data_IF_076630390496
#
_entry.id   IF_076630390496
#
_cell.length_a   1.000
_cell.length_b   1.000
_cell.length_c   1.000
_cell.angle_alpha   90.00
_cell.angle_beta   90.00
_cell.angle_gamma   90.00
#
_symmetry.space_group_name_H-M   'P 1'
#
loop_
_entity.id
_entity.type
_entity.pdbx_description
1 polymer ?
#
# COMPACT_ATOMS: atom_id res chain seq x y z
N UNK A 1 -3.33 -15.15 -124.88
CA UNK A 1 -2.89 -16.51 -123.92
C UNK A 1 -1.83 -15.87 -122.49
N UNK A 2 -2.33 -16.24 -121.00
CA UNK A 2 -2.26 -16.09 -120.16
C UNK A 2 -0.84 -15.22 -120.00
N UNK A 3 -0.57 -13.88 -119.80
CA UNK A 3 0.46 -13.01 -119.91
C UNK A 3 1.50 -13.07 -118.40
N UNK A 4 1.45 -13.73 -117.79
CA UNK A 4 2.15 -14.12 -116.70
C UNK A 4 3.64 -14.72 -116.32
N UNK A 5 4.62 -13.86 -116.00
CA UNK A 5 5.92 -14.38 -116.24
C UNK A 5 6.25 -15.83 -115.30
N UNK A 6 5.49 -15.90 -114.21
CA UNK A 6 5.77 -16.81 -113.78
C UNK A 6 4.23 -16.77 -112.91
N UNK A 7 3.72 -17.69 -112.34
CA UNK A 7 2.36 -18.42 -111.45
C UNK A 7 2.58 -18.17 -110.30
N UNK A 8 2.31 -17.03 -109.71
CA UNK A 8 2.34 -16.45 -108.58
C UNK A 8 1.41 -17.18 -107.45
N UNK A 9 0.61 -17.66 -108.04
CA UNK A 9 -0.43 -18.59 -107.03
C UNK A 9 -0.41 -19.49 -106.64
N UNK A 10 0.75 -20.49 -107.69
CA UNK A 10 1.45 -21.68 -107.46
C UNK A 10 2.49 -21.81 -105.99
N UNK A 11 3.15 -20.25 -105.93
CA UNK A 11 4.74 -20.14 -105.47
C UNK A 11 4.10 -20.44 -103.76
N UNK A 12 4.83 -21.47 -103.04
CA UNK A 12 4.64 -21.44 -101.70
C UNK A 12 5.45 -20.24 -101.23
N UNK A 13 4.66 -18.98 -99.93
CA UNK A 13 5.32 -18.11 -99.21
C UNK A 13 6.95 -18.76 -98.76
N UNK A 14 6.89 -19.56 -98.12
CA UNK A 14 7.70 -20.53 -97.34
C UNK A 14 8.40 -20.65 -97.95
N UNK A 15 8.59 -20.95 -98.97
CA UNK A 15 10.12 -21.77 -99.68
C UNK A 15 10.31 -20.21 -100.58
N UNK A 16 9.30 -19.54 -101.63
CA UNK A 16 10.38 -17.92 -101.90
C UNK A 16 10.68 -17.18 -100.80
N UNK A 17 10.16 -17.36 -99.77
CA UNK A 17 10.97 -16.15 -98.24
C UNK A 17 12.41 -17.15 -97.62
N UNK A 18 12.30 -18.21 -98.10
CA UNK A 18 13.71 -19.26 -97.18
C UNK A 18 15.00 -18.90 -98.00
N UNK A 19 15.96 -18.70 -97.20
CA UNK A 19 17.22 -18.61 -97.81
C UNK A 19 17.48 -18.83 -99.74
N UNK A 20 17.99 -17.92 -99.95
CA UNK A 20 18.31 -18.02 -101.58
C UNK A 20 17.12 -18.16 -102.40
N UNK A 21 15.78 -18.32 -101.79
CA UNK A 21 14.65 -19.01 -102.53
C UNK A 21 13.89 -17.58 -103.10
N UNK A 22 14.09 -16.09 -102.83
CA UNK A 22 13.92 -14.83 -103.56
C UNK A 22 14.80 -14.87 -104.75
N UNK A 23 16.01 -15.22 -104.85
CA UNK A 23 17.19 -15.88 -105.92
C UNK A 23 16.59 -16.23 -106.70
N UNK A 24 16.43 -17.81 -106.77
CA UNK A 24 15.68 -18.46 -107.42
C UNK A 24 14.67 -17.99 -108.34
N UNK A 25 13.51 -17.40 -107.52
CA UNK A 25 12.38 -16.93 -108.21
C UNK A 25 12.96 -15.92 -109.15
N UNK A 26 13.55 -14.54 -108.77
CA UNK A 26 13.72 -13.87 -109.50
C UNK A 26 14.78 -14.10 -110.46
N UNK A 27 15.35 -14.87 -110.51
CA UNK A 27 16.58 -15.69 -111.99
C UNK A 27 15.39 -16.57 -112.73
N UNK A 28 14.30 -16.82 -112.12
CA UNK A 28 13.24 -17.92 -113.28
C UNK A 28 12.70 -16.39 -113.80
N UNK A 29 12.00 -15.41 -112.95
CA UNK A 29 11.87 -14.32 -114.03
C UNK A 29 12.39 -13.65 -114.74
N UNK A 30 13.72 -13.56 -114.73
CA UNK A 30 14.84 -12.97 -115.60
C UNK A 30 14.90 -13.71 -117.06
N UNK A 31 14.91 -14.84 -116.62
CA UNK A 31 15.33 -15.91 -117.68
C UNK A 31 14.29 -15.95 -118.76
N UNK A 32 12.89 -16.16 -117.96
CA UNK A 32 11.53 -15.59 -118.78
C UNK A 32 11.38 -14.82 -119.64
N UNK A 33 11.84 -13.47 -119.04
CA UNK A 33 12.00 -11.94 -119.69
C UNK A 33 12.88 -12.01 -120.85
N UNK A 34 14.03 -12.18 -120.50
CA UNK A 34 15.11 -12.34 -121.32
C UNK A 34 14.77 -13.27 -122.68
N UNK A 35 14.23 -14.38 -122.17
CA UNK A 35 13.82 -15.26 -123.51
C UNK A 35 12.94 -14.73 -124.81
N UNK A 36 12.12 -13.75 -124.47
CA UNK A 36 11.08 -13.10 -125.30
C UNK A 36 11.79 -12.39 -126.30
N UNK A 37 12.01 -12.35 -127.23
CA UNK A 37 12.04 -11.80 -128.65
C UNK A 37 11.34 -10.50 -128.87
N UNK A 38 11.86 -9.21 -128.80
CA UNK A 38 11.16 -8.06 -129.09
C UNK A 38 12.03 -7.06 -130.31
N UNK A 39 11.04 -6.48 -131.19
CA UNK A 39 11.51 -5.85 -132.10
C UNK A 39 11.04 -3.90 -131.83
N UNK A 40 12.00 -3.63 -131.41
CA UNK A 40 11.96 -2.05 -131.12
C UNK A 40 11.13 -0.82 -132.39
N UNK A 41 11.91 -1.57 -133.46
CA UNK A 41 11.85 -0.99 -135.01
C UNK A 41 10.10 -0.75 -135.06
N UNK A 42 9.24 -1.77 -134.81
CA UNK A 42 8.27 -1.47 -135.24
C UNK A 42 7.16 -1.35 -133.77
N UNK A 43 5.71 -0.28 -134.37
CA UNK A 43 5.13 -0.12 -133.39
C UNK A 43 4.46 -1.49 -132.40
N UNK A 44 3.90 -2.08 -132.98
CA UNK A 44 3.52 -3.56 -131.68
C UNK A 44 4.68 -3.77 -131.33
N UNK A 45 5.79 -4.02 -131.84
CA UNK A 45 7.31 -4.40 -130.81
C UNK A 45 7.35 -3.90 -129.89
N UNK A 46 7.23 -2.61 -129.80
CA UNK A 46 7.45 -1.11 -128.49
C UNK A 46 6.30 -1.36 -127.83
N UNK A 47 5.12 -1.95 -128.04
CA UNK A 47 4.15 -2.49 -127.61
C UNK A 47 4.26 -3.29 -126.96
N UNK A 48 4.79 -4.20 -127.25
CA UNK A 48 4.87 -5.58 -126.28
C UNK A 48 6.31 -5.50 -125.29
N UNK A 49 7.04 -4.26 -125.66
CA UNK A 49 8.07 -4.29 -124.34
C UNK A 49 7.32 -3.16 -123.67
N UNK A 50 6.48 -2.49 -123.78
CA UNK A 50 5.84 -1.90 -122.93
C UNK A 50 4.72 -2.72 -121.79
N UNK A 51 4.37 -3.93 -122.49
CA UNK A 51 3.29 -4.73 -121.68
C UNK A 51 4.54 -5.82 -120.77
N UNK A 52 5.61 -6.21 -121.73
CA UNK A 52 6.23 -6.67 -120.95
C UNK A 52 6.78 -6.46 -119.33
N UNK A 53 7.37 -5.08 -119.77
CA UNK A 53 7.55 -4.11 -118.09
C UNK A 53 6.14 -3.95 -117.33
N UNK A 54 5.41 -3.58 -117.72
CA UNK A 54 3.98 -3.58 -116.73
C UNK A 54 4.42 -5.33 -116.52
N UNK A 55 4.46 -6.21 -116.87
CA UNK A 55 4.34 -7.68 -116.37
C UNK A 55 5.16 -7.76 -114.77
N UNK A 56 6.49 -7.18 -115.67
CA UNK A 56 7.20 -7.48 -114.46
C UNK A 56 7.21 -6.43 -113.23
N UNK A 57 6.63 -5.36 -113.76
CA UNK A 57 6.18 -4.36 -112.52
C UNK A 57 5.11 -5.59 -111.57
N UNK A 58 3.86 -5.67 -112.51
CA UNK A 58 2.68 -6.36 -111.67
C UNK A 58 2.90 -7.63 -110.87
N UNK A 59 4.27 -8.68 -110.99
CA UNK A 59 5.00 -9.62 -110.58
C UNK A 59 5.52 -9.19 -109.32
N UNK A 60 6.48 -8.16 -109.34
CA UNK A 60 6.81 -7.47 -108.07
C UNK A 60 6.08 -7.36 -107.02
N UNK A 61 4.71 -6.44 -107.39
CA UNK A 61 3.91 -6.25 -106.62
C UNK A 61 3.07 -7.15 -105.85
N UNK A 62 3.02 -8.36 -106.72
CA UNK A 62 2.69 -9.37 -106.67
C UNK A 62 3.69 -10.43 -105.09
N UNK A 63 4.58 -10.62 -105.51
CA UNK A 63 5.34 -11.08 -104.68
C UNK A 63 5.79 -10.21 -103.48
N UNK A 64 5.45 -9.00 -103.07
CA UNK A 64 5.61 -8.08 -102.38
C UNK A 64 4.82 -8.01 -101.49
N UNK A 65 3.37 -8.79 -102.03
CA UNK A 65 2.40 -8.84 -101.18
C UNK A 65 1.90 -10.42 -100.62
N UNK A 66 2.82 -11.03 -101.33
CA UNK A 66 2.69 -12.44 -100.89
C UNK A 66 3.94 -12.64 -99.37
N UNK A 67 4.89 -11.48 -99.58
CA UNK A 67 5.59 -11.52 -98.66
C UNK A 67 5.15 -11.09 -97.25
N UNK A 68 4.29 -9.72 -97.70
CA UNK A 68 3.63 -9.02 -96.36
C UNK A 68 2.75 -10.00 -95.79
N UNK A 69 1.94 -11.19 -96.80
CA UNK A 69 0.99 -11.71 -96.15
C UNK A 69 1.57 -13.09 -94.94
N UNK A 70 2.95 -13.30 -95.89
CA UNK A 70 3.24 -14.47 -95.10
C UNK A 70 3.65 -14.24 -93.42
N UNK A 71 4.43 -12.79 -93.47
CA UNK A 71 4.94 -12.06 -92.38
C UNK A 71 4.22 -11.77 -91.44
N UNK A 72 2.71 -11.36 -92.11
CA UNK A 72 1.42 -11.11 -90.76
C UNK A 72 1.28 -12.52 -90.56
N UNK A 73 1.38 -13.68 -91.06
CA UNK A 73 0.52 -14.83 -90.70
C UNK A 73 1.92 -14.92 -90.29
N UNK A 74 2.86 -15.46 -89.92
CA UNK A 74 4.23 -15.63 -89.32
C UNK A 74 4.00 -15.06 -87.61
N UNK A 75 3.39 -13.65 -87.70
CA UNK A 75 3.31 -12.88 -86.21
C UNK A 75 1.86 -13.64 -85.84
N UNK A 76 1.03 -13.62 -87.13
CA UNK A 76 -0.32 -14.71 -85.91
C UNK A 76 0.04 -15.64 -85.71
N UNK A 77 0.74 -16.33 -86.37
CA UNK A 77 0.73 -17.77 -85.63
C UNK A 77 1.94 -17.98 -84.24
N UNK A 78 2.67 -16.62 -84.25
CA UNK A 78 3.85 -16.26 -83.04
C UNK A 78 3.07 -16.11 -82.16
N UNK A 79 2.00 -15.37 -82.21
CA UNK A 79 0.98 -14.27 -81.37
C UNK A 79 0.32 -15.49 -80.37
N UNK A 80 -0.37 -16.56 -81.34
CA UNK A 80 -1.49 -17.49 -80.96
C UNK A 80 -0.27 -18.38 -80.08
N UNK A 81 0.63 -18.55 -80.25
CA UNK A 81 1.36 -19.63 -79.50
C UNK A 81 1.90 -18.90 -78.22
N UNK A 82 2.13 -17.62 -78.03
CA UNK A 82 2.06 -17.22 -76.39
C UNK A 82 1.32 -17.10 -76.04
N UNK A 83 0.35 -17.06 -76.90
CA UNK A 83 -1.47 -16.74 -75.90
C UNK A 83 -1.92 -18.46 -74.89
N UNK A 84 -1.70 -19.03 -76.02
CA UNK A 84 -2.10 -20.49 -75.59
C UNK A 84 -1.00 -20.72 -74.40
N UNK A 85 0.43 -20.34 -74.49
CA UNK A 85 1.24 -20.58 -73.63
C UNK A 85 1.50 -20.05 -72.41
N UNK A 86 0.74 -18.75 -72.64
CA UNK A 86 0.40 -18.06 -71.28
C UNK A 86 -1.07 -18.84 -70.62
N UNK A 87 -1.82 -19.38 -71.58
CA UNK A 87 -3.37 -19.92 -70.74
C UNK A 87 -2.55 -21.17 -70.03
N UNK A 88 -1.61 -21.95 -70.90
CA UNK A 88 -1.59 -23.35 -70.29
C UNK A 88 -0.83 -22.88 -68.78
N UNK A 89 0.40 -21.89 -68.84
CA UNK A 89 1.06 -21.77 -67.70
C UNK A 89 0.19 -21.57 -66.62
N UNK A 90 -0.69 -20.13 -66.48
CA UNK A 90 -2.03 -19.67 -65.91
C UNK A 90 -2.99 -20.78 -65.39
N UNK A 91 -3.03 -21.84 -66.28
CA UNK A 91 -4.13 -22.62 -65.65
C UNK A 91 -3.79 -23.97 -64.93
N UNK A 92 -2.06 -24.37 -65.42
CA UNK A 92 -1.68 -24.79 -64.76
C UNK A 92 -1.14 -24.57 -62.69
N UNK A 93 -0.69 -23.58 -63.33
CA UNK A 93 -0.78 -22.54 -61.73
C UNK A 93 -1.99 -22.67 -61.34
N UNK A 94 -2.78 -22.23 -61.22
CA UNK A 94 -4.24 -22.21 -60.64
C UNK A 94 -4.49 -23.68 -60.04
N UNK A 95 -4.49 -24.77 -61.40
CA UNK A 95 -4.53 -26.54 -60.67
C UNK A 95 -3.78 -26.78 -59.72
N UNK A 96 -2.62 -26.27 -59.75
CA UNK A 96 -1.31 -26.57 -58.49
C UNK A 96 -1.80 -26.07 -57.17
N UNK A 97 -2.51 -24.56 -57.31
CA UNK A 97 -3.13 -24.20 -55.60
C UNK A 97 -4.15 -24.95 -55.55
N UNK A 98 -5.04 -25.11 -56.46
CA UNK A 98 -6.21 -25.88 -56.08
C UNK A 98 -6.17 -27.03 -55.59
N UNK A 99 -5.20 -27.87 -56.17
CA UNK A 99 -4.74 -29.45 -56.00
C UNK A 99 -4.05 -29.62 -54.34
N UNK A 100 -3.37 -28.28 -54.44
CA UNK A 100 -2.57 -27.94 -52.44
C UNK A 100 -3.24 -27.52 -51.75
N UNK A 101 -4.32 -26.61 -52.13
CA UNK A 101 -5.14 -26.22 -51.40
C UNK A 101 -5.89 -27.17 -49.67
N UNK A 102 -5.99 -28.10 -49.75
CA UNK A 102 -6.72 -29.31 -49.10
C UNK A 102 -5.22 -29.60 -47.88
N UNK A 103 -4.17 -29.58 -48.47
CA UNK A 103 -3.19 -30.08 -47.97
C UNK A 103 -2.80 -29.14 -46.77
N UNK A 104 -2.49 -27.92 -47.56
CA UNK A 104 -2.44 -26.38 -46.80
C UNK A 104 -3.59 -26.09 -45.69
N UNK A 105 -4.96 -26.36 -46.06
CA UNK A 105 -5.60 -26.07 -44.98
C UNK A 105 -5.48 -27.13 -43.90
N UNK A 106 -5.76 -28.36 -44.08
CA UNK A 106 -4.89 -29.33 -43.02
C UNK A 106 -3.49 -28.84 -41.97
N UNK A 107 -2.82 -28.49 -42.94
CA UNK A 107 -1.55 -28.06 -42.10
C UNK A 107 -1.75 -27.03 -41.27
N UNK A 108 -2.18 -25.82 -41.46
CA UNK A 108 -3.05 -24.88 -40.16
C UNK A 108 -3.37 -25.12 -39.14
N UNK A 109 -4.84 -26.17 -39.92
CA UNK A 109 -5.95 -26.80 -39.02
C UNK A 109 -5.26 -27.45 -37.95
N UNK A 110 -3.72 -28.45 -38.23
CA UNK A 110 -2.75 -28.99 -37.15
C UNK A 110 -2.37 -28.22 -36.43
N UNK A 111 -1.81 -27.03 -37.07
CA UNK A 111 -0.68 -26.32 -36.31
C UNK A 111 -1.43 -25.67 -35.26
N UNK A 112 -2.48 -25.03 -35.90
CA UNK A 112 -3.55 -24.57 -34.93
C UNK A 112 -3.90 -25.25 -33.33
N UNK A 113 -4.30 -26.50 -33.89
CA UNK A 113 -4.45 -27.72 -32.78
C UNK A 113 -3.24 -27.83 -31.51
N UNK A 114 -2.43 -28.05 -32.36
CA UNK A 114 -0.90 -28.24 -31.33
C UNK A 114 -0.93 -26.66 -30.68
N UNK A 115 -0.89 -25.62 -31.58
CA UNK A 115 -0.61 -24.61 -30.88
C UNK A 115 -1.81 -24.19 -29.47
N UNK A 116 -2.85 -24.50 -30.00
CA UNK A 116 -4.35 -24.35 -28.36
C UNK A 116 -3.63 -25.53 -27.14
N UNK A 117 -3.05 -26.87 -27.74
CA UNK A 117 -2.71 -27.52 -26.92
C UNK A 117 -1.14 -27.11 -26.13
N UNK A 118 -0.24 -26.51 -26.70
CA UNK A 118 0.59 -25.93 -26.24
C UNK A 118 0.59 -24.52 -25.24
N UNK A 119 -0.23 -23.60 -25.51
CA UNK A 119 -0.83 -22.36 -24.87
C UNK A 119 -1.68 -22.92 -23.79
N UNK A 120 -2.54 -24.33 -23.27
CA UNK A 120 -2.78 -24.32 -22.26
C UNK A 120 -2.19 -25.41 -21.52
N UNK A 121 -1.36 -26.23 -21.97
CA UNK A 121 0.11 -26.35 -21.14
C UNK A 121 1.33 -25.33 -20.32
N UNK A 122 0.96 -23.97 -21.37
CA UNK A 122 1.63 -22.98 -20.84
C UNK A 122 1.33 -22.23 -19.60
N UNK A 123 -0.34 -22.20 -19.77
CA UNK A 123 -1.12 -21.58 -18.32
C UNK A 123 -1.08 -22.77 -17.17
N UNK A 124 -1.29 -23.92 -17.70
CA UNK A 124 -0.75 -25.01 -15.83
C UNK A 124 0.65 -24.73 -15.75
N UNK A 125 1.77 -24.58 -16.39
CA UNK A 125 3.19 -24.42 -16.48
C UNK A 125 3.54 -23.06 -15.37
N UNK A 126 2.40 -22.23 -16.15
CA UNK A 126 2.41 -20.83 -15.01
C UNK A 126 1.50 -20.74 -13.95
N UNK A 127 0.71 -21.35 -13.47
CA UNK A 127 0.07 -21.21 -12.78
C UNK A 127 0.71 -20.95 -11.16
N UNK A 128 1.93 -21.38 -10.95
CA UNK A 128 2.80 -21.35 -9.75
C UNK A 128 3.07 -19.54 -9.47
N UNK A 129 3.07 -18.49 -10.90
CA UNK A 129 3.93 -17.25 -11.34
C UNK A 129 2.98 -16.38 -10.65
N UNK A 130 3.29 -15.47 -9.69
CA UNK A 130 2.22 -14.90 -8.96
C UNK A 130 2.87 -13.29 -9.20
N UNK A 131 2.18 -12.29 -9.43
CA UNK A 131 2.61 -11.03 -9.50
C UNK A 131 3.18 -10.12 -8.11
N UNK A 132 2.25 -10.85 -7.45
CA UNK A 132 2.61 -10.61 -5.53
C UNK A 132 3.82 -11.38 -5.09
N UNK A 133 4.67 -11.02 -4.59
CA UNK A 133 5.73 -11.87 -3.67
C UNK A 133 4.54 -12.47 -2.52
N UNK A 134 3.73 -12.55 -2.25
CA UNK A 134 2.82 -12.95 -1.32
C UNK A 134 1.44 -13.38 -1.85
N UNK A 135 1.21 -14.18 -2.81
CA UNK A 135 -0.24 -14.26 -2.78
C UNK A 135 -0.86 -14.61 -1.36
N UNK A 136 -2.18 -14.89 -1.62
CA UNK A 136 -3.00 -15.23 -0.62
C UNK A 136 -3.86 -16.43 -0.47
N UNK A 137 -4.27 -17.49 0.48
CA UNK A 137 -4.32 -18.41 0.74
C UNK A 137 -5.81 -18.65 -0.49
N UNK A 138 -6.58 -17.62 -0.57
CA UNK A 138 -7.81 -17.78 -1.45
C UNK A 138 -7.26 -17.20 -3.15
N UNK A 139 -6.38 -16.62 -3.26
CA UNK A 139 -5.89 -16.46 -4.39
C UNK A 139 -5.25 -18.18 -4.87
N UNK A 140 -4.30 -18.53 -4.24
CA UNK A 140 -3.91 -19.36 -4.43
C UNK A 140 -4.19 -20.84 -4.93
N UNK A 141 -5.93 -20.76 -3.86
CA UNK A 141 -6.71 -21.60 -3.61
C UNK A 141 -7.24 -21.42 -5.30
N UNK A 142 -7.71 -20.48 -5.81
CA UNK A 142 -8.61 -20.67 -6.98
C UNK A 142 -7.54 -20.80 -8.34
N UNK A 143 -6.21 -20.99 -7.76
CA UNK A 143 -5.01 -21.13 -9.05
C UNK A 143 -5.61 -22.58 -9.27
N UNK A 144 -5.17 -23.21 -8.21
CA UNK A 144 -4.99 -25.31 -7.94
C UNK A 144 -6.30 -25.76 -8.63
N UNK A 145 -7.50 -24.84 -8.27
CA UNK A 145 -8.31 -25.57 -8.29
C UNK A 145 -9.26 -24.86 -9.80
N UNK A 146 -8.45 -23.87 -10.78
CA UNK A 146 -8.85 -23.46 -12.16
C UNK A 146 -7.38 -24.91 -12.79
N UNK A 147 -6.46 -25.29 -12.41
CA UNK A 147 -5.42 -26.14 -12.83
C UNK A 147 -6.23 -27.89 -12.52
N UNK A 148 -6.50 -27.75 -11.38
CA UNK A 148 -7.16 -29.21 -11.45
C UNK A 148 -8.57 -29.51 -12.44
N UNK A 149 -9.27 -28.38 -12.73
CA UNK A 149 -10.03 -28.55 -13.85
C UNK A 149 -10.02 -28.48 -14.95
N UNK A 150 -8.65 -28.24 -15.20
CA UNK A 150 -8.24 -27.71 -16.66
C UNK A 150 -8.34 -29.09 -17.43
N UNK A 151 -8.26 -30.69 -16.85
CA UNK A 151 -8.00 -31.96 -16.86
C UNK A 151 -9.06 -32.62 -17.25
N UNK A 152 -10.70 -32.31 -16.77
CA UNK A 152 -11.49 -33.22 -16.67
C UNK A 152 -12.13 -33.53 -17.71
N UNK A 153 -11.77 -32.74 -19.01
CA UNK A 153 -13.02 -32.94 -20.10
C UNK A 153 -12.44 -32.49 -21.49
N UNK A 154 -10.68 -32.18 -21.43
CA UNK A 154 -10.09 -31.81 -22.77
C UNK A 154 -9.32 -32.85 -22.89
N UNK A 155 -9.49 -32.99 -24.41
CA UNK A 155 -8.72 -34.25 -25.02
C UNK A 155 -7.15 -33.09 -24.94
N UNK A 156 -6.23 -34.36 -24.73
CA UNK A 156 -4.91 -33.69 -24.91
C UNK A 156 -4.14 -34.47 -25.93
N UNK A 157 -4.58 -35.10 -27.07
CA UNK A 157 -4.25 -36.06 -27.43
C UNK A 157 -2.82 -36.79 -27.54
N UNK A 158 -1.60 -36.27 -28.39
CA UNK A 158 0.25 -36.20 -28.13
C UNK A 158 0.16 -35.82 -27.08
N UNK A 159 -0.11 -34.46 -26.72
CA UNK A 159 -0.09 -34.12 -25.07
C UNK A 159 -0.41 -34.80 -23.89
N UNK A 160 -0.95 -35.77 -23.37
CA UNK A 160 -1.76 -35.89 -22.29
C UNK A 160 -1.03 -36.18 -21.30
N UNK A 161 0.54 -37.22 -21.88
CA UNK A 161 1.02 -37.69 -20.21
C UNK A 161 1.67 -35.66 -20.00
N UNK A 162 2.36 -35.17 -21.11
CA UNK A 162 2.97 -33.54 -20.62
C UNK A 162 2.01 -32.96 -19.70
N UNK A 163 0.70 -33.02 -20.18
CA UNK A 163 -0.50 -32.07 -19.49
C UNK A 163 -0.61 -33.10 -18.36
N UNK A 164 -0.48 -34.55 -18.55
CA UNK A 164 -1.03 -35.03 -16.69
C UNK A 164 0.22 -34.72 -15.93
N UNK A 165 0.90 -34.72 -16.70
CA UNK A 165 2.50 -34.22 -15.32
C UNK A 165 2.52 -32.74 -14.97
N UNK A 166 2.63 -31.75 -15.89
CA UNK A 166 2.52 -30.45 -15.67
C UNK A 166 1.28 -30.13 -14.49
N UNK A 167 -0.05 -30.69 -14.70
CA UNK A 167 -0.88 -30.75 -13.65
C UNK A 167 -0.09 -31.08 -12.34
N UNK A 168 0.00 -32.17 -12.22
CA UNK A 168 0.39 -32.63 -11.57
C UNK A 168 1.74 -31.80 -10.75
N UNK A 169 2.93 -31.78 -11.06
CA UNK A 169 3.75 -30.98 -10.46
C UNK A 169 3.55 -29.12 -10.25
N UNK A 170 2.46 -29.08 -11.07
CA UNK A 170 2.12 -27.42 -10.29
C UNK A 170 1.10 -27.35 -9.35
N UNK A 171 0.00 -28.47 -9.42
CA UNK A 171 -0.57 -29.00 -8.30
C UNK A 171 -0.28 -29.19 -6.98
N UNK A 172 1.15 -29.85 -7.03
CA UNK A 172 2.09 -30.17 -5.92
C UNK A 172 2.48 -28.79 -5.20
N UNK A 173 3.05 -27.98 -6.05
CA UNK A 173 3.67 -26.80 -5.73
C UNK A 173 2.29 -26.02 -5.41
N UNK A 174 1.26 -25.53 -5.90
CA UNK A 174 -0.05 -24.64 -5.56
C UNK A 174 -0.06 -24.91 -3.94
N UNK A 175 -0.53 -26.85 -3.79
CA UNK A 175 -0.42 -27.06 -2.36
C UNK A 175 0.63 -26.76 -1.98
N UNK A 176 1.82 -26.96 -2.11
CA UNK A 176 2.64 -26.70 -1.11
C UNK A 176 2.97 -24.87 -0.77
N UNK A 177 2.26 -24.22 -1.99
CA UNK A 177 2.52 -22.79 -1.34
C UNK A 177 0.77 -22.33 -0.72
N UNK A 178 0.09 -22.97 -0.79
CA UNK A 178 -1.35 -22.65 0.01
C UNK A 178 -1.08 -22.86 1.43
N UNK A 179 -0.76 -24.59 1.73
CA UNK A 179 -0.10 -24.76 3.21
C UNK A 179 1.04 -23.61 3.86
N UNK A 180 1.69 -23.34 2.35
CA UNK A 180 2.33 -22.23 3.79
C UNK A 180 1.92 -20.24 3.82
N UNK A 181 0.95 -20.18 2.64
CA UNK A 181 0.22 -19.17 3.03
C UNK A 181 -1.07 -19.23 4.54
N UNK A 182 -1.26 -20.12 4.47
CA UNK A 182 -1.83 -20.84 5.85
C UNK A 182 -1.35 -20.69 7.12
N UNK A 183 -0.04 -21.16 7.13
CA UNK A 183 1.06 -21.45 7.99
C UNK A 183 1.78 -19.50 8.78
N UNK A 184 2.02 -19.01 7.28
CA UNK A 184 2.08 -17.77 7.71
C UNK A 184 0.83 -16.77 8.45
N UNK A 185 -0.30 -16.93 8.07
CA UNK A 185 -1.47 -16.30 8.27
C UNK A 185 -1.93 -17.00 9.93
N UNK A 186 -1.90 -17.80 10.21
CA UNK A 186 -1.78 -18.24 11.69
C UNK A 186 -0.57 -17.95 12.34
N UNK A 187 0.27 -17.92 11.84
CA UNK A 187 1.96 -17.43 12.84
C UNK A 187 1.50 -15.97 13.00
N UNK A 188 1.00 -14.96 12.30
CA UNK A 188 0.55 -13.68 12.35
C UNK A 188 -0.15 -13.23 13.14
N UNK A 189 -1.69 -14.43 13.23
CA UNK A 189 -2.79 -14.31 14.37
C UNK A 189 -2.26 -14.53 15.72
N UNK A 190 -1.11 -15.47 16.19
CA UNK A 190 -0.22 -15.70 17.13
C UNK A 190 0.61 -14.91 17.59
N UNK A 191 1.29 -14.27 16.58
CA UNK A 191 1.71 -13.17 16.95
C UNK A 191 1.02 -12.10 17.61
N UNK A 192 0.18 -11.84 16.83
CA UNK A 192 -1.00 -10.80 17.04
C UNK A 192 -1.75 -10.75 18.36
N UNK A 193 -1.85 -12.26 18.57
CA UNK A 193 -2.45 -12.58 20.18
C UNK A 193 -1.99 -12.40 21.24
N UNK A 194 -0.75 -12.71 21.03
CA UNK A 194 0.82 -12.18 22.00
C UNK A 194 0.89 -11.29 22.28
N UNK A 195 0.93 -10.00 21.24
CA UNK A 195 1.55 -8.78 21.93
C UNK A 195 0.03 -8.23 22.38
N UNK A 196 -1.24 -8.51 21.81
CA UNK A 196 -2.36 -7.91 22.26
C UNK A 196 -2.37 -8.59 24.22
N UNK A 197 -2.40 -9.74 24.67
CA UNK A 197 -2.11 -9.82 25.84
C UNK A 197 -0.60 -9.72 26.90
N UNK A 198 0.32 -9.20 25.97
CA UNK A 198 1.68 -8.82 26.68
C UNK A 198 0.99 -7.35 26.49
N UNK A 199 0.65 -6.20 26.12
CA UNK A 199 0.00 -5.45 26.45
C UNK A 199 -1.16 -5.14 27.82
N UNK A 200 -1.87 -6.40 27.63
CA UNK A 200 -2.97 -5.92 28.64
C UNK A 200 -2.25 -6.65 30.07
N UNK A 201 -1.61 -7.36 29.85
CA UNK A 201 -0.89 -7.98 30.78
C UNK A 201 0.26 -6.41 31.27
N UNK A 202 0.78 -5.45 30.52
CA UNK A 202 1.33 -4.21 31.25
C UNK A 202 0.61 -3.49 31.66
N UNK A 203 -0.83 -3.22 30.87
CA UNK A 203 -2.03 -2.48 31.92
C UNK A 203 -2.30 -2.60 32.33
N UNK A 204 -2.75 -3.88 33.36
CA UNK A 204 -3.00 -4.45 34.06
C UNK A 204 -1.62 -4.40 35.18
N UNK A 205 -0.43 -4.68 35.30
CA UNK A 205 0.63 -4.65 36.10
C UNK A 205 0.36 -2.85 35.88
N UNK A 206 0.52 -1.86 35.53
CA UNK A 206 0.57 -0.66 35.75
C UNK A 206 -0.83 -0.17 36.28
N UNK A 207 -1.74 -0.82 36.65
CA UNK A 207 -2.98 -0.55 37.19
C UNK A 207 -2.81 -0.90 38.88
N UNK A 208 -2.38 -2.09 38.87
CA UNK A 208 -2.12 -2.77 40.01
C UNK A 208 -1.02 -1.95 40.69
N UNK A 209 0.28 -1.50 40.25
CA UNK A 209 0.99 -0.39 40.89
C UNK A 209 0.52 0.57 40.83
N UNK A 210 -0.46 1.49 40.44
CA UNK A 210 -0.94 2.51 40.45
C UNK A 210 -2.05 2.38 41.70
N UNK A 211 -2.45 1.18 41.68
CA UNK A 211 -3.38 0.97 42.90
C UNK A 211 -2.63 0.67 44.51
N UNK A 212 -1.32 0.10 44.19
CA UNK A 212 -0.71 -0.08 45.06
C UNK A 212 -0.16 1.13 45.78
N UNK A 213 0.50 1.89 44.97
CA UNK A 213 0.73 3.41 45.15
C UNK A 213 0.37 4.44 45.67
N UNK A 214 -1.46 4.16 45.21
CA UNK A 214 -2.55 5.33 45.87
C UNK A 214 -2.83 4.46 47.19
N UNK A 215 -3.04 3.13 47.58
CA UNK A 215 -2.79 2.30 49.17
C UNK A 215 -1.79 3.45 49.32
N UNK A 216 -0.15 3.15 49.72
CA UNK A 216 0.42 3.57 49.93
C UNK A 216 0.59 4.74 50.42
N UNK A 217 0.06 5.83 49.30
CA UNK A 217 0.07 7.27 49.64
C UNK A 217 -1.27 7.75 50.84
N UNK A 218 -2.33 6.83 50.38
CA UNK A 218 -3.97 7.18 51.39
C UNK A 218 -3.15 6.25 53.07
N UNK A 219 -2.67 5.28 52.99
CA UNK A 219 -2.22 4.93 54.09
C UNK A 219 -0.67 6.38 54.88
N UNK A 220 -0.21 6.59 54.18
CA UNK A 220 0.92 7.46 54.58
C UNK A 220 0.21 8.55 54.84
N UNK A 221 -1.16 9.06 54.16
CA UNK A 221 -1.14 10.71 54.81
C UNK A 221 -2.18 10.08 55.84
N UNK A 222 -2.88 8.97 56.26
CA UNK A 222 -3.86 8.48 57.63
C UNK A 222 -2.94 8.76 58.64
N UNK A 223 -2.15 7.81 58.30
CA UNK A 223 -0.88 8.07 59.35
C UNK A 223 -0.38 9.20 59.61
N UNK A 224 -0.05 10.19 58.72
CA UNK A 224 0.29 11.83 58.93
C UNK A 224 -0.76 12.54 60.03
N UNK A 225 -2.54 12.36 59.60
CA UNK A 225 -3.11 12.96 60.19
C UNK A 225 -3.31 12.66 61.62
N UNK A 226 -3.06 11.23 61.75
CA UNK A 226 -3.27 10.45 62.96
C UNK A 226 -2.57 11.12 64.42
N UNK A 227 -0.69 10.95 63.50
CA UNK A 227 0.40 11.72 64.38
C UNK A 227 -0.20 13.17 64.44
N UNK A 228 -0.89 13.78 63.74
CA UNK A 228 -0.87 15.46 63.97
C UNK A 228 -2.24 15.41 65.18
N UNK A 229 -3.08 14.77 64.86
CA UNK A 229 -4.18 14.86 65.50
C UNK A 229 -3.52 14.18 67.07
N UNK A 230 -2.65 13.57 67.18
CA UNK A 230 -2.15 13.02 68.48
C UNK A 230 -1.21 13.80 69.01
N UNK A 231 -0.53 14.45 68.34
CA UNK A 231 0.68 15.91 68.48
C UNK A 231 -0.63 17.28 69.09
N UNK A 232 -1.46 17.55 68.46
CA UNK A 232 -2.66 18.36 68.81
C UNK A 232 -3.48 18.26 70.34
N UNK A 233 -3.46 16.57 70.28
CA UNK A 233 -4.19 16.04 71.69
C UNK A 233 -3.05 16.54 72.76
N UNK A 234 -1.74 16.14 72.72
CA UNK A 234 -1.09 16.25 73.44
C UNK A 234 -0.65 17.29 74.18
N UNK A 235 -0.56 18.70 73.07
CA UNK A 235 -0.56 20.11 72.95
C UNK A 235 -1.90 20.80 73.58
N UNK A 236 -3.21 20.41 73.76
CA UNK A 236 -4.13 20.80 74.12
C UNK A 236 -3.53 19.94 75.60
N UNK A 237 -3.90 18.91 76.20
CA UNK A 237 -3.34 18.66 77.27
C UNK A 237 -2.38 19.68 78.09
N UNK A 238 -1.27 19.83 77.63
CA UNK A 238 -0.28 20.33 78.34
C UNK A 238 -0.62 21.59 78.04
N UNK A 239 -1.19 22.44 77.62
CA UNK A 239 -2.22 23.57 77.56
C UNK A 239 -3.15 24.05 78.78
N UNK A 240 -3.90 22.26 78.95
CA UNK A 240 -5.14 22.24 79.87
C UNK A 240 -4.20 22.39 81.15
N UNK A 241 -3.24 21.36 81.44
CA UNK A 241 -2.26 21.02 82.77
C UNK A 241 -1.52 22.48 82.84
N UNK A 242 -1.01 23.13 82.03
CA UNK A 242 -0.75 24.45 82.26
C UNK A 242 -1.79 25.37 82.62
N UNK A 243 -2.56 25.84 82.20
CA UNK A 243 -3.70 26.14 82.80
C UNK A 243 -4.44 25.93 84.29
N UNK A 244 -4.64 24.90 84.29
CA UNK A 244 -4.80 24.34 85.96
C UNK A 244 -3.65 24.77 87.13
N UNK A 245 -2.49 24.15 86.77
CA UNK A 245 -1.48 24.81 87.34
C UNK A 245 -1.15 26.05 87.76
N UNK A 246 -1.33 27.10 86.79
CA UNK A 246 -1.67 28.61 86.65
C UNK A 246 -3.17 29.12 87.81
N UNK A 247 -3.92 28.17 87.73
CA UNK A 247 -5.34 28.20 88.28
C UNK A 247 -4.95 27.97 89.77
N UNK A 248 -4.81 26.72 89.99
CA UNK A 248 -3.84 26.37 91.25
C UNK A 248 -3.00 27.24 92.34
N UNK A 249 -2.23 27.69 91.12
CA UNK A 249 -1.05 28.75 92.02
C UNK A 249 -1.60 30.30 92.22
N UNK A 250 -2.56 30.56 91.74
CA UNK A 250 -3.82 31.64 91.78
C UNK A 250 -4.48 31.54 92.90
N UNK A 251 -4.77 30.14 93.58
CA UNK A 251 -5.77 29.80 94.07
C UNK A 251 -5.10 29.70 95.46
N UNK A 252 -3.68 29.30 95.56
CA UNK A 252 -2.48 29.07 96.64
C UNK A 252 -2.49 30.03 96.74
N UNK A 253 -2.01 31.04 95.87
CA UNK A 253 -2.23 33.04 96.44
C UNK A 253 -2.74 33.30 97.11
N UNK A 254 -3.89 33.22 96.42
CA UNK A 254 -5.07 34.20 97.71
C UNK A 254 -5.85 33.29 99.05
N UNK A 255 -5.22 31.86 99.13
CA UNK A 255 -5.19 31.44 100.72
C UNK A 255 -3.90 31.68 101.30
N UNK A 256 -3.40 31.90 100.76
CA UNK A 256 -1.95 32.60 101.39
C UNK A 256 -1.86 33.89 102.35
N UNK A 257 -2.72 34.64 101.56
CA UNK A 257 -2.82 36.14 101.24
C UNK A 257 -4.14 36.22 102.64
N UNK A 258 -5.38 35.26 102.42
CA UNK A 258 -5.77 35.28 103.28
C UNK A 258 -5.41 35.09 104.74
N UNK A 259 -4.65 34.04 104.77
CA UNK A 259 -4.31 33.38 106.29
C UNK A 259 -3.36 33.89 106.79
N UNK A 260 -2.78 34.99 106.21
CA UNK A 260 -1.98 36.05 107.15
C UNK A 260 -3.09 37.17 107.03
N UNK A 261 -3.91 37.92 106.36
CA UNK A 261 -4.75 38.57 106.93
C UNK A 261 -5.22 38.29 108.28
N UNK A 262 -6.05 37.11 108.04
CA UNK A 262 -6.26 36.62 109.35
C UNK A 262 -5.35 36.49 110.48
N UNK A 263 -3.99 36.18 110.72
CA UNK A 263 -2.87 35.88 111.74
C UNK A 263 -2.79 37.38 112.07
N UNK A 264 -2.79 39.07 111.20
CA UNK A 264 -2.46 40.15 111.41
C UNK A 264 -3.75 40.29 112.12
N UNK A 265 -5.22 39.93 111.92
CA UNK A 265 -6.18 40.29 112.86
C UNK A 265 -5.89 40.09 113.91
N UNK A 266 -5.96 38.72 114.26
CA UNK A 266 -5.79 37.90 115.42
C UNK A 266 -4.78 38.49 116.76
N UNK A 267 -3.38 38.97 115.83
CA UNK A 267 -2.20 39.51 116.53
C UNK A 267 -2.56 41.06 117.03
N UNK A 268 -3.40 41.92 116.49
CA UNK A 268 -4.10 43.29 116.85
C UNK A 268 -4.79 42.85 117.87
N UNK A 269 -5.98 41.91 117.74
CA UNK A 269 -7.00 41.93 118.64
C UNK A 269 -6.26 40.89 120.03
N UNK A 270 -5.39 40.35 120.17
CA UNK A 270 -4.84 40.05 121.36
C UNK A 270 -3.76 41.12 122.51
N UNK A 271 -3.19 42.15 121.30
CA UNK A 271 -2.53 43.13 121.81
C UNK A 271 -3.33 44.20 121.85
N UNK A 272 -4.59 44.60 121.39
CA UNK A 272 -6.09 45.36 122.28
C UNK A 272 -6.05 44.76 123.51
N UNK A 273 -6.88 43.28 124.00
CA UNK A 273 -7.15 42.96 125.08
C UNK A 273 -5.98 42.72 126.26
N UNK A 274 -4.22 42.69 125.98
CA UNK A 274 -3.54 42.74 126.40
C UNK A 274 -3.25 43.96 127.39
N UNK A 275 -3.69 45.36 126.44
CA UNK A 275 -3.22 46.67 126.84
C UNK A 275 -4.40 47.11 127.60
N UNK A 276 -5.60 46.82 126.98
CA UNK A 276 -7.24 46.96 128.01
C UNK A 276 -6.57 46.03 129.50
N UNK A 277 -6.34 45.18 129.83
CA UNK A 277 -6.30 44.63 131.25
C UNK A 277 -5.10 45.43 131.87
N UNK A 278 -3.79 46.10 131.15
CA UNK A 278 -2.92 46.90 131.84
C UNK A 278 -3.27 47.75 132.20
N UNK A 279 -4.21 49.09 131.42
CA UNK A 279 -4.95 49.92 131.86
C UNK A 279 -6.22 50.06 132.65
N UNK A 280 -6.62 48.84 133.22
CA UNK A 280 -7.55 48.47 133.95
C UNK A 280 -7.10 48.23 135.25
N UNK A 281 -5.55 47.71 135.61
CA UNK A 281 -4.94 47.34 136.42
C UNK A 281 -4.24 48.75 137.05
N UNK A 282 -3.53 49.61 136.40
CA UNK A 282 -3.24 50.69 136.68
C UNK A 282 -4.56 51.95 137.25
N UNK A 283 -5.89 51.96 136.30
CA UNK A 283 -6.76 52.14 137.25
C UNK A 283 -6.89 51.87 138.26
N UNK A 284 -7.53 50.47 138.70
CA UNK A 284 -7.61 50.07 139.94
C UNK A 284 -7.23 50.25 141.45
N UNK A 285 -5.28 50.78 140.79
CA UNK A 285 -4.44 50.98 141.95
C UNK A 285 -4.31 52.51 142.65
N UNK A 286 -4.87 53.48 141.22
CA UNK A 286 -4.86 54.90 141.20
C UNK A 286 -6.37 55.03 142.06
N UNK A 287 -7.46 54.02 142.27
CA UNK A 287 -8.66 54.60 143.04
C UNK A 287 -8.45 54.93 144.45
N UNK A 288 -7.71 53.82 144.88
CA UNK A 288 -7.60 53.87 146.45
C UNK A 288 -6.60 54.95 147.12
N UNK A 289 -5.98 55.74 146.57
CA UNK A 289 -4.85 57.25 146.48
C UNK A 289 -5.86 58.04 146.42
N UNK A 290 -7.20 57.72 146.48
CA UNK A 290 -8.13 59.33 146.53
C UNK A 290 -8.61 60.24 145.00
N UNK A 291 -8.16 59.71 144.41
CA UNK A 291 -8.65 59.68 142.36
C UNK A 291 -10.18 59.16 142.62
N UNK A 292 -10.98 60.40 141.98
CA UNK A 292 -12.17 59.46 141.56
C UNK A 292 -11.82 58.94 140.10
N UNK A 293 -13.06 58.05 139.71
CA UNK A 293 -12.78 56.63 138.79
C UNK A 293 -12.45 57.51 137.34
N UNK A 294 -13.05 58.29 137.45
CA UNK A 294 -12.90 59.61 136.09
C UNK A 294 -11.87 60.14 135.96
N UNK A 295 -10.96 60.46 137.33
CA UNK A 295 -9.75 61.29 136.85
C UNK A 295 -8.92 60.23 136.58
N UNK A 296 -8.91 59.00 137.26
CA UNK A 296 -7.79 58.32 137.52
C UNK A 296 -8.15 57.28 135.62
N UNK A 297 -9.10 57.00 134.82
CA UNK A 297 -8.93 57.16 133.74
C UNK A 297 -8.29 58.25 132.69
N UNK A 298 -8.59 59.07 132.78
CA UNK A 298 -8.28 60.39 131.96
C UNK A 298 -6.67 60.24 132.57
N UNK A 299 -5.94 60.11 133.63
CA UNK A 299 -4.45 60.19 133.99
C UNK A 299 -4.20 58.71 133.36
N UNK A 300 -4.65 57.65 133.36
CA UNK A 300 -4.26 55.98 132.76
C UNK A 300 -4.30 56.56 130.88
N UNK A 301 -5.21 57.15 130.39
CA UNK A 301 -5.47 57.12 129.38
C UNK A 301 -4.30 58.38 128.83
N UNK A 302 -3.79 59.29 129.20
CA UNK A 302 -2.93 60.88 129.60
C UNK A 302 -1.61 59.93 129.14
N UNK A 303 -1.14 59.17 130.25
CA UNK A 303 0.00 58.31 130.59
C UNK A 303 0.17 57.13 129.47
N UNK A 304 -0.84 56.84 128.53
CA UNK A 304 -0.96 55.57 128.15
C UNK A 304 -0.32 56.49 126.14
N UNK A 305 -0.98 57.71 126.36
CA UNK A 305 -0.74 58.71 125.47
C UNK A 305 0.62 58.97 125.14
N UNK A 306 1.11 59.25 126.59
CA UNK A 306 2.56 59.38 126.36
C UNK A 306 2.55 61.45 126.72
N UNK A 307 0.97 62.09 127.09
CA UNK A 307 0.66 63.14 127.70
C UNK A 307 1.17 63.32 128.88
N UNK A 308 1.64 62.37 130.06
CA UNK A 308 2.38 63.01 131.37
C UNK A 308 3.93 62.25 130.85
N UNK A 309 5.12 63.89 131.07
CA UNK A 309 6.13 63.38 130.93
C UNK A 309 6.56 62.76 132.29
N UNK A 310 7.67 61.78 131.73
CA UNK A 310 8.71 61.12 133.03
C UNK A 310 8.19 59.54 133.11
N UNK A 311 6.73 59.65 133.02
CA UNK A 311 6.08 58.34 133.00
C UNK A 311 5.53 57.42 132.19
N UNK A 312 5.72 56.21 132.34
CA UNK A 312 5.14 55.25 130.92
C UNK A 312 4.49 54.05 131.32
N UNK A 313 3.35 53.42 131.03
CA UNK A 313 2.97 52.06 131.04
C UNK A 313 3.50 51.32 130.13
N UNK A 314 4.01 50.08 130.40
CA UNK A 314 4.64 48.80 130.24
C UNK A 314 3.72 47.71 129.57
N UNK A 315 3.60 47.77 128.48
CA UNK A 315 2.28 46.88 127.46
C UNK A 315 2.65 45.38 127.47
#
# INVERSE_FOLDING_TARGET
MSDELVAIETLKAAEVFAEGGAVAVVAAIEATVRAIETDISTPKGRGAIASLARNVSSTKVKLDGLGKDYVADLKQQAKTVDDERKLIRDRLDALRDEVRKPLDEFEVKQQARIDEHQAALAEIERACSFDKVEPTAAEIQGRLDRVRSMGGNRDWEEFAKRAERAREETSTALTAMLKAAHDRAELAKLRAEQAARAEQERISQAADQAAARARQEAEAERLRLAREKAEAEIRARLAEERAEQAAAAERQRIADEQTAAEREREKREANRRHRGKIHSAVKAALVPLGLSDDLAVAVVTAIAKGDVPHISINY
#
